data_IF_456216139217
#
_entry.id   IF_456216139217
#
_cell.length_a   1.000
_cell.length_b   1.000
_cell.length_c   1.000
_cell.angle_alpha   90.00
_cell.angle_beta   90.00
_cell.angle_gamma   90.00
#
_symmetry.space_group_name_H-M   'P 1'
#
loop_
_entity.id
_entity.type
_entity.pdbx_description
1 polymer ?
#
# COMPACT_ATOMS: atom_id res chain seq x y z
N UNK A 1 56.34 21.22 -56.00
CA UNK A 1 58.02 20.55 -55.76
C UNK A 1 58.93 22.10 -54.81
N UNK A 2 59.32 21.36 -53.82
CA UNK A 2 59.94 20.00 -53.11
C UNK A 2 60.31 20.46 -51.83
N UNK A 3 60.47 19.44 -50.44
CA UNK A 3 61.62 19.00 -49.93
C UNK A 3 62.02 20.19 -48.84
N UNK A 4 62.29 19.62 -47.32
CA UNK A 4 62.83 18.65 -47.05
C UNK A 4 62.58 19.02 -45.18
N UNK A 5 62.30 17.79 -44.49
CA UNK A 5 63.80 16.97 -43.93
C UNK A 5 64.31 17.60 -43.05
N UNK A 6 63.84 17.01 -41.46
CA UNK A 6 65.45 17.22 -40.57
C UNK A 6 64.70 18.09 -39.33
N UNK A 7 64.73 17.35 -38.21
CA UNK A 7 65.67 16.56 -37.04
C UNK A 7 65.42 16.68 -35.80
N UNK A 8 65.25 15.42 -35.28
CA UNK A 8 65.28 15.47 -33.75
C UNK A 8 65.19 15.74 -32.62
N UNK A 9 64.53 14.73 -31.76
CA UNK A 9 64.84 14.26 -31.04
C UNK A 9 64.20 14.52 -29.11
N UNK A 10 63.57 13.81 -28.83
CA UNK A 10 64.26 13.19 -27.26
C UNK A 10 62.50 14.06 -26.28
N UNK A 11 62.35 12.54 -25.46
CA UNK A 11 61.46 12.76 -24.34
C UNK A 11 60.09 11.70 -24.31
N UNK A 12 61.17 10.63 -24.06
CA UNK A 12 60.23 9.56 -23.98
C UNK A 12 59.63 9.66 -22.39
N UNK A 13 58.58 9.64 -21.99
CA UNK A 13 58.20 8.96 -20.83
C UNK A 13 56.42 8.58 -20.68
N UNK A 14 56.29 7.34 -20.54
CA UNK A 14 54.93 6.73 -20.51
C UNK A 14 54.19 7.05 -19.27
N UNK A 15 53.12 8.40 -19.60
CA UNK A 15 52.06 8.31 -18.59
C UNK A 15 51.30 6.68 -18.35
N UNK A 16 51.05 6.63 -17.09
CA UNK A 16 50.44 5.52 -16.60
C UNK A 16 48.72 5.30 -16.42
N UNK A 17 48.04 4.60 -16.82
CA UNK A 17 46.94 4.46 -17.26
C UNK A 17 45.80 4.95 -16.37
N UNK A 18 44.99 5.41 -16.18
CA UNK A 18 44.41 5.80 -14.53
C UNK A 18 43.58 4.58 -14.08
N UNK A 19 43.52 4.65 -12.77
CA UNK A 19 43.10 3.58 -12.47
C UNK A 19 41.21 3.41 -12.35
N UNK A 20 41.21 2.66 -12.42
CA UNK A 20 39.82 2.59 -13.04
C UNK A 20 39.15 2.33 -11.90
N UNK A 21 38.10 3.32 -11.80
CA UNK A 21 37.32 3.59 -10.72
C UNK A 21 36.44 1.98 -10.14
N UNK A 22 36.78 1.30 -9.13
CA UNK A 22 36.63 0.74 -8.31
C UNK A 22 34.95 0.85 -7.46
N UNK A 23 33.91 1.83 -7.85
CA UNK A 23 32.90 2.24 -7.26
C UNK A 23 31.20 1.47 -7.81
N UNK A 24 31.31 0.84 -8.53
CA UNK A 24 30.12 0.35 -9.08
C UNK A 24 29.64 -0.82 -8.61
N UNK A 25 30.20 -1.75 -8.47
CA UNK A 25 29.85 -3.19 -7.93
C UNK A 25 29.18 -2.96 -6.44
N UNK A 26 29.68 -2.26 -5.32
CA UNK A 26 29.48 -1.75 -4.26
C UNK A 26 27.69 -1.30 -3.90
N UNK A 27 27.51 -0.52 -4.77
CA UNK A 27 26.32 0.54 -4.97
C UNK A 27 25.29 -0.46 -5.65
N UNK A 28 25.42 -1.10 -6.34
CA UNK A 28 24.02 -2.21 -7.35
C UNK A 28 23.77 -3.47 -6.41
N UNK A 29 25.11 -4.02 -5.68
CA UNK A 29 24.83 -4.92 -4.55
C UNK A 29 23.94 -4.52 -3.37
N UNK A 30 24.24 -3.41 -2.54
CA UNK A 30 23.59 -2.82 -1.68
C UNK A 30 21.77 -2.32 -2.25
N UNK A 31 21.97 -1.90 -2.93
CA UNK A 31 20.51 -1.65 -3.66
C UNK A 31 19.77 -3.51 -4.06
N UNK A 32 20.25 -4.51 -4.95
CA UNK A 32 19.34 -5.54 -4.77
C UNK A 32 19.81 -6.70 -3.24
N UNK A 33 20.28 -6.15 -1.99
CA UNK A 33 20.26 -6.69 -0.91
C UNK A 33 18.66 -5.98 -0.48
N UNK A 34 18.79 -4.46 -0.48
CA UNK A 34 17.94 -4.22 -0.13
C UNK A 34 16.44 -4.31 -0.08
N UNK A 35 16.52 -4.69 -2.25
CA UNK A 35 14.85 -5.27 -2.63
C UNK A 35 14.92 -6.27 -2.30
N UNK A 36 15.64 -7.48 -1.94
CA UNK A 36 15.59 -8.93 -1.72
C UNK A 36 15.03 -8.67 -0.48
N UNK A 37 15.50 -7.99 0.59
CA UNK A 37 14.99 -7.35 2.32
C UNK A 37 13.69 -6.80 2.59
N UNK A 38 13.16 -6.28 1.73
CA UNK A 38 12.03 -5.52 1.01
C UNK A 38 11.06 -6.48 0.66
N UNK A 39 11.52 -7.05 -0.56
CA UNK A 39 10.60 -8.15 -1.25
C UNK A 39 10.06 -9.30 0.50
N UNK A 40 11.10 -9.67 1.15
CA UNK A 40 10.73 -10.95 1.97
C UNK A 40 9.91 -10.43 2.77
N UNK A 41 10.09 -9.34 3.09
CA UNK A 41 9.16 -8.78 4.25
C UNK A 41 7.63 -8.50 3.85
N UNK A 42 7.48 -8.06 2.59
CA UNK A 42 6.25 -7.96 2.27
C UNK A 42 5.54 -9.14 2.10
N UNK A 43 6.06 -10.20 1.25
CA UNK A 43 6.02 -11.61 1.36
C UNK A 43 5.27 -12.21 2.79
N UNK A 44 6.44 -11.61 4.20
CA UNK A 44 5.68 -11.91 4.80
C UNK A 44 4.59 -11.57 5.78
N UNK A 45 4.07 -10.44 5.22
CA UNK A 45 2.71 -9.38 5.13
C UNK A 45 1.93 -9.63 4.82
N UNK A 46 1.96 -10.26 3.30
CA UNK A 46 0.89 -10.96 2.40
C UNK A 46 0.73 -12.39 3.35
N UNK A 47 1.47 -13.05 4.10
CA UNK A 47 1.57 -14.39 4.77
C UNK A 47 0.74 -13.79 5.85
N UNK A 48 1.05 -12.95 6.70
CA UNK A 48 0.26 -12.17 7.98
C UNK A 48 -1.26 -12.26 7.52
N UNK A 49 -1.54 -11.26 6.62
CA UNK A 49 -3.27 -10.63 5.65
C UNK A 49 -3.98 -12.08 6.12
N UNK A 50 -3.29 -13.34 5.08
CA UNK A 50 -4.17 -14.33 4.76
C UNK A 50 -3.98 -15.14 6.09
N UNK A 51 -3.04 -15.51 6.95
CA UNK A 51 -3.35 -16.30 8.13
C UNK A 51 -3.95 -15.86 9.47
N UNK A 52 -3.78 -14.45 9.58
CA UNK A 52 -4.49 -13.63 10.65
C UNK A 52 -6.00 -13.47 10.06
N UNK A 53 -6.42 -13.69 8.89
CA UNK A 53 -7.92 -13.39 8.74
C UNK A 53 -8.30 -14.95 8.73
N UNK A 54 -8.28 -16.15 8.58
CA UNK A 54 -8.52 -17.49 8.43
C UNK A 54 -8.35 -17.99 9.77
N UNK A 55 -7.15 -17.98 10.86
CA UNK A 55 -7.13 -18.32 12.03
C UNK A 55 -7.32 -17.23 12.83
N UNK A 56 -7.34 -16.00 12.98
CA UNK A 56 -6.91 -14.97 13.62
C UNK A 56 -5.98 -15.16 14.40
N UNK A 57 -5.43 -13.40 14.48
CA UNK A 57 -3.97 -13.08 15.64
C UNK A 57 -4.01 -14.06 16.64
N UNK A 58 -4.37 -14.74 17.43
CA UNK A 58 -4.13 -15.06 18.76
C UNK A 58 -3.32 -16.59 18.07
N UNK A 59 -4.00 -17.14 17.14
CA UNK A 59 -3.58 -18.84 16.55
C UNK A 59 -2.41 -18.61 15.30
N UNK A 60 -1.65 -17.78 15.40
CA UNK A 60 -0.78 -17.90 14.42
C UNK A 60 0.41 -17.70 15.23
N UNK A 61 1.42 -17.94 14.99
CA UNK A 61 2.89 -17.76 15.38
C UNK A 61 3.54 -16.90 14.39
N UNK A 62 4.95 -16.59 14.96
CA UNK A 62 5.63 -16.35 13.63
C UNK A 62 6.19 -17.55 12.91
N UNK A 63 6.43 -18.77 13.68
CA UNK A 63 6.61 -19.26 12.45
C UNK A 63 5.72 -20.32 11.41
N UNK A 64 4.83 -19.94 11.58
CA UNK A 64 3.40 -19.97 10.86
C UNK A 64 3.53 -19.28 9.57
N UNK A 65 4.09 -17.47 10.07
CA UNK A 65 4.04 -16.88 9.21
C UNK A 65 5.10 -16.62 8.33
N UNK A 66 6.24 -17.31 8.91
CA UNK A 66 7.69 -17.72 8.15
C UNK A 66 7.55 -18.88 7.15
N UNK A 67 7.06 -20.02 7.80
CA UNK A 67 6.95 -20.88 7.15
C UNK A 67 6.02 -20.61 5.45
N UNK A 68 4.62 -20.32 6.01
CA UNK A 68 3.72 -19.40 4.67
C UNK A 68 4.87 -18.76 3.77
N UNK A 69 5.12 -17.81 4.13
CA UNK A 69 6.50 -16.99 3.92
C UNK A 69 7.06 -17.21 2.30
N UNK A 70 7.62 -18.71 2.86
CA UNK A 70 8.60 -19.12 2.34
C UNK A 70 10.07 -18.64 3.52
N UNK A 71 10.10 -18.25 4.56
CA UNK A 71 10.81 -17.60 5.25
C UNK A 71 11.71 -18.82 6.66
N UNK A 72 12.91 -18.42 6.97
CA UNK A 72 13.04 -19.42 8.11
C UNK A 72 12.99 -18.75 9.16
N UNK A 73 12.86 -19.25 10.40
CA UNK A 73 11.90 -18.67 11.58
C UNK A 73 13.17 -17.51 12.03
N UNK A 74 14.50 -18.09 11.99
CA UNK A 74 15.15 -17.00 12.53
C UNK A 74 15.74 -15.99 11.53
N UNK A 75 15.41 -15.97 10.46
CA UNK A 75 14.75 -14.87 9.86
C UNK A 75 14.08 -13.87 9.58
N UNK A 76 12.54 -14.65 10.01
CA UNK A 76 11.40 -13.51 10.35
C UNK A 76 11.78 -12.56 11.61
N UNK A 77 12.82 -13.14 12.50
CA UNK A 77 13.00 -12.52 13.57
C UNK A 77 13.94 -11.41 13.41
N UNK A 78 14.42 -11.13 12.29
CA UNK A 78 15.24 -10.05 11.73
C UNK A 78 14.40 -8.70 10.92
N UNK A 79 13.61 -9.09 10.41
CA UNK A 79 12.64 -7.99 10.03
C UNK A 79 11.76 -8.25 11.13
N UNK A 80 10.87 -8.67 11.90
CA UNK A 80 9.95 -8.25 13.26
C UNK A 80 10.27 -9.21 14.21
N UNK A 81 9.81 -8.07 15.48
CA UNK A 81 10.47 -8.28 16.88
C UNK A 81 9.24 -9.55 17.32
N UNK A 82 8.04 -9.14 16.70
CA UNK A 82 7.12 -10.51 17.40
C UNK A 82 5.95 -10.62 16.26
N UNK A 83 5.09 -11.35 16.81
CA UNK A 83 3.55 -11.12 15.64
C UNK A 83 2.63 -9.72 16.10
N UNK A 84 2.86 -9.48 16.92
CA UNK A 84 2.26 -7.49 16.99
C UNK A 84 3.05 -6.39 16.17
N UNK A 85 3.73 -6.78 15.87
CA UNK A 85 4.53 -5.88 14.93
C UNK A 85 4.71 -6.46 13.52
N UNK A 86 3.97 -7.64 13.52
CA UNK A 86 3.73 -7.86 11.95
C UNK A 86 2.44 -7.14 11.93
N UNK A 87 1.62 -7.41 12.49
CA UNK A 87 0.10 -6.65 12.59
C UNK A 87 0.27 -5.45 12.27
N UNK A 88 1.41 -4.45 13.40
CA UNK A 88 1.20 -3.25 13.22
C UNK A 88 1.87 -2.93 11.76
N UNK A 89 3.11 -3.16 11.67
CA UNK A 89 3.46 -3.33 10.02
C UNK A 89 2.29 -3.32 8.48
N UNK A 90 1.65 -4.50 9.20
CA UNK A 90 0.47 -4.98 7.70
C UNK A 90 -0.07 -3.36 7.91
N UNK A 91 -0.85 -3.15 9.20
CA UNK A 91 -2.28 -2.00 9.28
C UNK A 91 -1.91 -1.24 9.22
N UNK A 92 -0.81 -0.73 9.19
CA UNK A 92 0.55 1.17 9.01
C UNK A 92 0.59 0.52 7.75
N UNK A 93 1.38 0.00 7.08
CA UNK A 93 1.08 -0.05 5.40
C UNK A 93 0.36 0.07 4.18
N UNK A 94 -0.89 -0.86 4.89
CA UNK A 94 -1.92 -0.28 4.11
C UNK A 94 -2.70 0.73 4.22
N UNK A 95 -2.71 1.16 5.51
CA UNK A 95 -3.76 2.55 5.87
C UNK A 95 -2.38 3.81 5.14
N UNK A 96 -1.26 3.58 5.27
CA UNK A 96 -0.74 4.77 4.22
C UNK A 96 -0.69 4.44 2.75
N UNK A 97 -0.76 3.22 2.42
CA UNK A 97 -1.08 3.12 0.73
C UNK A 97 -2.43 3.33 0.15
N UNK A 98 -3.02 3.54 1.53
CA UNK A 98 -4.46 4.05 1.08
C UNK A 98 -4.82 5.58 1.06
N UNK A 99 -4.41 6.19 2.01
CA UNK A 99 -3.96 7.91 1.95
C UNK A 99 -3.30 8.06 1.00
N UNK A 100 -2.28 7.31 0.34
CA UNK A 100 -1.10 7.91 -0.30
C UNK A 100 -1.68 7.84 -2.10
N UNK A 101 -2.59 6.74 -2.08
CA UNK A 101 -3.05 6.17 -3.36
C UNK A 101 -4.30 7.05 -3.64
N UNK A 102 -5.20 7.15 -2.49
CA UNK A 102 -6.20 8.29 -2.33
C UNK A 102 -6.11 9.80 -2.63
N UNK A 103 -4.43 10.73 -2.47
CA UNK A 103 -4.29 12.20 -2.47
C UNK A 103 -3.98 11.74 -4.42
N UNK A 104 -3.41 10.55 -4.42
CA UNK A 104 -2.90 10.69 -5.72
C UNK A 104 -4.17 11.02 -6.98
N UNK A 105 -4.52 10.04 -6.82
CA UNK A 105 -6.43 10.08 -7.73
C UNK A 105 -6.99 11.25 -7.37
N UNK A 106 -7.16 11.62 -6.63
CA UNK A 106 -7.35 13.23 -6.45
C UNK A 106 -6.21 13.76 -7.02
N UNK A 107 -5.33 14.41 -6.76
CA UNK A 107 -4.51 15.46 -7.66
C UNK A 107 -4.49 15.32 -9.16
N UNK A 108 -5.00 13.80 -9.51
CA UNK A 108 -4.95 13.57 -10.97
C UNK A 108 -6.47 13.95 -11.37
N UNK A 109 -7.15 14.46 -11.06
CA UNK A 109 -8.98 14.88 -11.07
C UNK A 109 -8.87 16.37 -11.38
N UNK A 110 -9.97 16.21 -12.94
CA UNK A 110 -9.94 18.21 -13.20
C UNK A 110 -11.05 19.19 -12.48
N UNK A 111 -11.75 18.03 -11.46
CA UNK A 111 -13.08 18.27 -11.10
C UNK A 111 -13.24 17.39 -9.51
N UNK A 112 -14.56 18.11 -8.60
CA UNK A 112 -14.58 17.48 -7.25
C UNK A 112 -15.44 15.91 -8.04
N UNK A 113 -16.22 15.88 -8.85
CA UNK A 113 -16.85 14.62 -9.31
C UNK A 113 -16.14 13.94 -9.92
N UNK A 114 -15.46 13.84 -10.86
CA UNK A 114 -14.24 13.28 -11.14
C UNK A 114 -13.45 12.52 -10.11
N UNK A 115 -12.87 13.38 -9.10
CA UNK A 115 -11.97 13.16 -7.91
C UNK A 115 -12.81 11.69 -7.46
N UNK A 116 -14.29 12.40 -7.02
CA UNK A 116 -15.01 11.28 -6.31
C UNK A 116 -15.27 9.91 -7.08
N UNK A 117 -15.51 9.71 -8.02
CA UNK A 117 -15.49 8.51 -9.26
C UNK A 117 -14.06 7.59 -8.91
N UNK A 118 -13.31 8.36 -8.56
CA UNK A 118 -11.75 7.65 -9.30
C UNK A 118 -11.52 6.90 -7.18
N UNK A 119 -11.74 7.73 -6.49
CA UNK A 119 -11.82 7.38 -5.29
C UNK A 119 -12.77 6.14 -5.23
N UNK A 120 -13.58 6.41 -5.21
CA UNK A 120 -14.74 5.24 -5.16
C UNK A 120 -14.25 3.93 -5.83
N UNK A 121 -13.61 4.23 -7.20
CA UNK A 121 -13.01 2.97 -7.75
C UNK A 121 -11.82 2.49 -7.34
N UNK A 122 -10.82 3.39 -6.63
CA UNK A 122 -10.01 3.36 -6.00
C UNK A 122 -9.97 2.53 -4.61
N UNK A 123 -11.09 2.76 -4.29
CA UNK A 123 -11.39 1.96 -2.73
C UNK A 123 -12.14 0.84 -3.24
N UNK A 124 -12.83 0.43 -3.81
CA UNK A 124 -13.80 -0.39 -4.36
C UNK A 124 -12.56 -2.01 -4.79
N UNK A 125 -11.38 -1.06 -5.69
CA UNK A 125 -10.16 -2.28 -6.17
C UNK A 125 -9.58 -2.75 -4.71
N UNK A 126 -9.54 -1.91 -3.87
CA UNK A 126 -8.82 -2.55 -2.85
C UNK A 126 -9.42 -3.49 -2.21
N UNK A 127 -10.68 -2.95 -1.12
CA UNK A 127 -11.71 -3.71 -1.12
C UNK A 127 -11.84 -5.47 -1.54
N UNK A 128 -12.29 -5.19 -2.87
CA UNK A 128 -12.23 -6.28 -3.69
C UNK A 128 -10.96 -7.21 -4.03
N UNK A 129 -9.57 -6.77 -3.69
CA UNK A 129 -8.32 -7.43 -3.63
C UNK A 129 -7.72 -7.92 -2.59
N UNK A 130 -8.06 -7.06 -1.61
CA UNK A 130 -7.66 -7.34 0.09
C UNK A 130 -8.57 -7.21 1.23
N UNK A 131 -9.74 -8.64 0.88
CA UNK A 131 -10.55 -8.72 1.74
C UNK A 131 -10.22 -9.48 3.07
N UNK A 132 -9.22 -10.25 3.12
CA UNK A 132 -8.25 -10.47 4.62
C UNK A 132 -7.69 -9.52 5.43
N UNK A 133 -6.94 -8.17 4.30
CA UNK A 133 -6.81 -7.06 5.55
C UNK A 133 -8.00 -6.91 5.98
N UNK A 134 -9.32 -6.62 4.81
CA UNK A 134 -10.37 -5.85 6.08
C UNK A 134 -11.30 -6.71 7.28
N UNK A 135 -10.64 -7.81 7.33
CA UNK A 135 -11.09 -8.99 8.50
C UNK A 135 -10.37 -8.41 9.11
N UNK A 136 -8.70 -8.85 9.09
CA UNK A 136 -8.09 -8.52 10.13
C UNK A 136 -8.02 -7.18 10.56
N UNK A 137 -8.32 -5.99 9.95
CA UNK A 137 -8.22 -4.83 10.58
C UNK A 137 -9.82 -4.79 11.31
N UNK A 138 -10.85 -5.24 10.95
CA UNK A 138 -12.29 -5.37 11.93
C UNK A 138 -12.05 -6.45 13.09
N UNK A 139 -11.26 -6.94 13.15
CA UNK A 139 -10.99 -8.33 14.31
C UNK A 139 -10.50 -8.28 15.15
N UNK A 140 -8.74 -7.95 14.67
CA UNK A 140 -7.56 -8.00 15.49
C UNK A 140 -7.08 -6.47 15.67
N UNK A 141 -7.85 -5.82 15.53
CA UNK A 141 -7.13 -4.23 15.33
C UNK A 141 -6.63 -3.95 17.11
N UNK A 142 -7.78 -4.61 18.16
CA UNK A 142 -7.21 -4.23 19.12
C UNK A 142 -5.99 -5.15 19.86
N UNK A 143 -5.41 -5.89 18.66
CA UNK A 143 -4.28 -6.44 19.48
C UNK A 143 -2.68 -5.93 18.91
N UNK A 144 -3.10 -4.89 18.00
CA UNK A 144 -2.06 -3.66 18.16
C UNK A 144 -1.74 -3.02 19.25
N UNK A 145 -0.23 -2.30 19.33
CA UNK A 145 0.87 -1.91 20.35
C UNK A 145 -0.70 -0.16 20.18
N UNK A 146 -0.47 0.16 21.34
CA UNK A 146 -1.18 1.68 21.43
C UNK A 146 -0.54 2.62 20.97
N UNK A 147 0.90 2.59 20.44
CA UNK A 147 0.78 3.58 19.02
C UNK A 147 1.29 3.02 17.83
N UNK A 148 1.06 2.00 17.20
CA UNK A 148 0.57 1.50 16.15
C UNK A 148 -1.15 2.02 16.19
N UNK A 149 -1.99 1.61 17.23
CA UNK A 149 -3.28 1.78 17.01
C UNK A 149 -3.51 3.67 16.48
N UNK A 150 -3.00 4.58 17.65
CA UNK A 150 -2.93 5.62 17.15
C UNK A 150 -2.33 5.68 16.07
N UNK A 151 -1.38 5.59 15.32
CA UNK A 151 -0.59 5.87 14.21
C UNK A 151 -1.62 5.16 13.13
N UNK A 152 -2.16 3.73 12.91
CA UNK A 152 -3.21 3.80 12.23
C UNK A 152 -4.72 4.64 12.04
N UNK A 153 -5.16 4.92 13.10
CA UNK A 153 -6.35 5.41 13.34
C UNK A 153 -5.86 7.02 12.81
N UNK A 154 -4.94 7.78 12.81
CA UNK A 154 -4.45 8.83 12.19
C UNK A 154 -4.68 9.09 10.41
N UNK A 155 -4.00 7.68 10.02
CA UNK A 155 -4.00 8.11 8.67
C UNK A 155 -5.48 7.37 8.78
N UNK A 156 -6.11 6.86 9.07
CA UNK A 156 -7.43 6.62 8.60
C UNK A 156 -8.42 8.00 8.58
N UNK A 157 -7.95 8.72 9.68
CA UNK A 157 -8.68 10.10 10.15
C UNK A 157 -8.40 10.91 8.49
N UNK A 158 -7.27 10.78 8.07
CA UNK A 158 -6.42 11.65 7.04
C UNK A 158 -7.09 11.15 6.01
N UNK A 159 -7.41 10.06 5.71
CA UNK A 159 -7.89 9.39 4.44
C UNK A 159 -10.36 10.07 4.13
N UNK A 160 -9.86 9.62 5.86
CA UNK A 160 -11.59 10.17 5.61
C UNK A 160 -11.84 11.31 5.22
N UNK A 161 -10.79 12.36 5.90
CA UNK A 161 -10.76 14.00 5.54
C UNK A 161 -10.72 14.25 3.82
N UNK A 162 -9.62 13.26 3.20
CA UNK A 162 -9.50 13.52 1.60
C UNK A 162 -11.38 12.63 1.39
N UNK A 163 -11.78 12.24 1.29
CA UNK A 163 -13.47 12.15 0.96
C UNK A 163 -14.07 13.42 1.38
N UNK A 164 -14.32 13.76 2.43
CA UNK A 164 -14.63 14.88 3.03
C UNK A 164 -14.67 16.04 2.05
N UNK A 165 -13.13 16.70 2.24
CA UNK A 165 -13.12 17.36 1.05
C UNK A 165 -13.68 17.68 -0.23
N UNK A 166 -13.04 16.55 -1.03
CA UNK A 166 -13.72 15.66 -2.48
C UNK A 166 -15.62 15.78 -2.30
N UNK A 167 -16.14 15.71 -1.43
CA UNK A 167 -17.27 15.87 -1.00
C UNK A 167 -17.88 17.31 -0.78
N UNK A 168 -17.16 18.10 0.03
CA UNK A 168 -17.46 19.26 0.26
C UNK A 168 -17.58 20.19 -1.02
N UNK A 169 -16.58 20.07 -1.99
CA UNK A 169 -16.33 20.86 -3.68
C UNK A 169 -17.87 20.26 -4.54
N UNK A 170 -18.38 19.16 -3.85
CA UNK A 170 -19.85 18.88 -4.79
C UNK A 170 -21.67 19.10 -4.25
N UNK A 171 -20.71 19.22 -2.21
CA UNK A 171 -21.97 19.42 -1.69
C UNK A 171 -21.53 20.75 -0.89
N UNK A 172 -21.26 21.82 -1.26
CA UNK A 172 -21.06 23.04 -0.70
C UNK A 172 -22.04 23.80 0.01
N UNK A 173 -23.07 22.96 0.36
CA UNK A 173 -24.33 24.14 1.16
C UNK A 173 -24.15 23.14 2.90
N UNK A 174 -23.72 21.86 2.44
CA UNK A 174 -23.99 20.68 3.19
C UNK A 174 -23.03 20.45 4.70
N UNK A 175 -23.33 20.34 5.73
CA UNK A 175 -22.43 20.16 6.94
C UNK A 175 -21.59 19.53 6.94
N UNK A 176 -19.98 20.08 7.13
CA UNK A 176 -18.69 18.47 7.11
C UNK A 176 -19.67 18.21 7.71
N UNK A 177 -20.13 17.37 9.16
CA UNK A 177 -20.41 16.46 9.78
C UNK A 177 -21.79 15.62 9.03
N UNK A 178 -22.22 15.91 8.03
CA UNK A 178 -22.98 15.31 7.23
C UNK A 178 -22.40 14.50 6.06
N UNK A 179 -21.03 15.06 5.80
CA UNK A 179 -20.68 14.64 4.84
C UNK A 179 -19.42 13.47 5.04
N UNK A 180 -18.88 13.84 6.21
CA UNK A 180 -18.22 12.63 6.96
C UNK A 180 -18.80 11.39 7.21
N UNK A 181 -20.50 11.74 7.70
CA UNK A 181 -21.13 10.48 7.88
C UNK A 181 -21.47 10.00 6.54
N UNK A 182 -21.41 10.50 5.50
CA UNK A 182 -21.85 10.09 3.71
C UNK A 182 -20.65 9.09 3.62
N UNK A 183 -19.27 9.78 4.07
CA UNK A 183 -17.81 8.74 4.21
C UNK A 183 -17.87 7.65 4.15
N UNK A 184 -18.24 7.66 5.88
CA UNK A 184 -17.99 6.48 6.51
C UNK A 184 -19.01 5.39 6.35
N UNK A 185 -20.33 5.65 5.81
CA UNK A 185 -21.50 5.11 5.40
C UNK A 185 -21.04 4.01 4.44
N UNK A 186 -20.26 5.08 3.38
CA UNK A 186 -19.72 4.51 2.18
C UNK A 186 -18.71 3.45 2.55
N UNK A 187 -17.54 3.53 3.30
CA UNK A 187 -16.60 2.85 3.07
C UNK A 187 -17.32 1.44 4.29
N UNK A 188 -17.88 1.95 5.16
CA UNK A 188 -18.82 0.55 5.70
C UNK A 188 -19.46 -0.46 4.70
N UNK A 189 -19.90 0.40 3.46
CA UNK A 189 -20.78 -0.03 2.48
C UNK A 189 -19.90 -1.34 1.39
N UNK A 190 -18.84 -0.36 1.03
CA UNK A 190 -17.39 -1.07 0.47
C UNK A 190 -16.63 -1.96 1.28
N UNK A 191 -16.34 -1.83 2.47
CA UNK A 191 -15.95 -2.77 3.31
C UNK A 191 -16.28 -4.27 3.74
N UNK A 192 -17.64 -3.88 3.52
CA UNK A 192 -18.39 -5.02 3.54
C UNK A 192 -18.45 -6.63 2.66
N UNK A 193 -17.22 -6.50 1.64
CA UNK A 193 -17.13 -7.67 0.72
C UNK A 193 -16.48 -8.66 1.55
N UNK A 194 -15.63 -8.43 2.36
CA UNK A 194 -15.34 -10.13 2.89
C UNK A 194 -16.50 -11.12 3.15
N UNK A 195 -17.47 -10.52 3.76
CA UNK A 195 -18.90 -10.82 4.04
C UNK A 195 -19.80 -11.11 2.82
N UNK A 196 -19.80 -9.99 2.20
CA UNK A 196 -20.94 -9.99 1.16
C UNK A 196 -20.99 -10.52 -0.13
N UNK A 197 -19.59 -10.39 -0.58
CA UNK A 197 -19.18 -11.26 -1.50
C UNK A 197 -18.93 -12.85 -1.72
N UNK A 198 -19.34 -13.19 -0.49
CA UNK A 198 -19.39 -14.67 -0.53
C UNK A 198 -20.61 -15.40 0.03
N UNK A 199 -21.68 -15.85 -1.07
CA UNK A 199 -23.21 -16.02 -0.62
C UNK A 199 -23.23 -17.63 -1.25
N UNK A 200 -23.59 -17.94 0.21
CA UNK A 200 -24.08 -19.61 -0.06
C UNK A 200 -22.67 -20.77 -0.54
N UNK A 201 -21.63 -20.16 -0.11
CA UNK A 201 -19.91 -20.74 -0.76
C UNK A 201 -19.88 -20.73 -2.26
N UNK A 202 -20.41 -19.76 -2.97
CA UNK A 202 -20.08 -19.25 -4.27
C UNK A 202 -19.47 -17.92 -3.80
N UNK A 203 -18.53 -17.40 -4.54
CA UNK A 203 -17.76 -16.32 -4.90
C UNK A 203 -18.79 -14.99 -5.64
N UNK A 204 -19.16 -14.20 -5.76
CA UNK A 204 -18.96 -13.16 -6.59
C UNK A 204 -17.95 -13.28 -7.74
N UNK A 205 -18.17 -13.25 -8.87
CA UNK A 205 -17.36 -12.42 -9.62
C UNK A 205 -16.48 -11.27 -9.47
N UNK A 206 -15.38 -10.83 -9.45
CA UNK A 206 -15.23 -9.13 -9.23
C UNK A 206 -15.70 -7.94 -10.25
N UNK A 207 -15.33 -8.80 -11.54
CA UNK A 207 -16.38 -8.33 -12.80
C UNK A 207 -17.65 -7.66 -12.54
N UNK A 208 -18.55 -8.70 -11.56
CA UNK A 208 -20.01 -8.20 -11.24
C UNK A 208 -20.23 -7.39 -10.28
N UNK A 209 -19.09 -7.17 -9.17
CA UNK A 209 -18.99 -7.23 -7.43
C UNK A 209 -18.60 -5.46 -7.85
N UNK A 210 -17.68 -5.12 -8.45
CA UNK A 210 -17.07 -3.87 -8.96
C UNK A 210 -17.64 -3.05 -9.10
N UNK A 211 -18.70 -2.86 -10.53
CA UNK A 211 -19.38 -1.96 -11.21
C UNK A 211 -20.44 -2.33 -10.20
N UNK A 212 -21.78 -2.84 -9.61
CA UNK A 212 -22.14 -2.83 -8.15
C UNK A 212 -21.88 -2.13 -7.25
N UNK A 213 -20.97 -2.22 -6.57
CA UNK A 213 -20.79 -1.78 -5.14
C UNK A 213 -20.11 -0.45 -5.79
N UNK A 214 -19.41 0.28 -7.39
CA UNK A 214 -19.20 1.74 -7.11
C UNK A 214 -20.67 2.57 -7.75
N UNK A 215 -21.28 1.71 -8.43
CA UNK A 215 -22.69 2.68 -8.46
C UNK A 215 -23.13 2.94 -6.87
N UNK A 216 -23.61 1.96 -5.98
CA UNK A 216 -24.10 1.68 -4.66
C UNK A 216 -23.37 3.00 -3.73
N UNK A 217 -21.81 3.19 -3.98
CA UNK A 217 -21.12 3.86 -3.08
C UNK A 217 -21.26 5.34 -3.86
N UNK A 218 -21.21 5.54 -4.95
CA UNK A 218 -21.62 7.03 -5.58
C UNK A 218 -22.93 7.17 -5.52
N UNK A 219 -23.81 6.62 -5.56
CA UNK A 219 -25.59 7.04 -5.29
C UNK A 219 -25.57 7.39 -4.00
N UNK A 220 -25.07 6.73 -3.09
CA UNK A 220 -25.12 7.27 -1.53
C UNK A 220 -24.55 8.53 -1.01
N UNK A 221 -23.12 8.83 -1.98
CA UNK A 221 -22.64 9.86 -1.87
C UNK A 221 -22.99 10.78 -2.65
N UNK A 222 -23.40 10.78 -3.55
CA UNK A 222 -24.46 11.97 -3.72
C UNK A 222 -25.99 12.41 -3.97
N UNK A 223 -26.27 11.34 -3.13
CA UNK A 223 -27.85 11.50 -2.70
C UNK A 223 -28.12 13.04 -2.33
N UNK A 224 -29.46 13.17 -2.35
CA UNK A 224 -29.67 14.82 -1.69
C UNK A 224 -29.52 14.36 -0.51
N UNK A 225 -29.33 16.06 -0.04
CA UNK A 225 -29.88 16.20 1.74
C UNK A 225 -31.10 15.92 2.21
#
# INVERSE_FOLDING_TARGET
>A
VPITEQDRLAGDDPAAPPEALAGGAHATGATQRSRAKETRRQALLSAAASLFAVNGFNRVSLEDLGAAAGVSGPAVYRHFPGKQAVLGALLLSVSQDLLDGGQSVVAAAGDPASALARLVQFHVDFALSNPDVIRVQDRDFSNLSADDQAQVRALQRSYVELWVDVLAGIHSETDTADLRMRAHATFGLINSTPHSVRNHGRRMAIKSARPLLENMALAALTAPA
#
